data_IF_476123464473
#
_entry.id   IF_476123464473
#
_cell.length_a   1.000
_cell.length_b   1.000
_cell.length_c   1.000
_cell.angle_alpha   90.00
_cell.angle_beta   90.00
_cell.angle_gamma   90.00
#
_symmetry.space_group_name_H-M   'P 1'
#
loop_
_entity.id
_entity.type
_entity.pdbx_description
1 polymer ?
#
# COMPACT_ATOMS: atom_id res chain seq x y z
N UNK A 1 -4.13 13.03 0.93
CA UNK A 1 -3.36 11.54 0.61
C UNK A 1 -3.26 10.86 -0.47
N UNK A 2 -3.83 11.20 -1.19
CA UNK A 2 -3.54 10.84 -3.04
C UNK A 2 -2.58 11.27 -3.57
N UNK A 3 -2.29 12.86 -3.39
CA UNK A 3 -0.86 13.36 -3.83
C UNK A 3 0.16 12.69 -3.03
N UNK A 4 0.09 12.27 -2.15
CA UNK A 4 1.33 11.84 -1.25
C UNK A 4 1.70 10.45 -1.59
N UNK A 5 0.86 10.01 -2.46
CA UNK A 5 0.71 8.45 -2.87
C UNK A 5 1.28 8.92 -4.46
N UNK A 6 0.64 9.43 -4.86
CA UNK A 6 0.88 9.96 -6.32
C UNK A 6 2.28 10.17 -6.48
N UNK A 7 2.97 10.87 -5.58
CA UNK A 7 4.27 12.19 -5.45
C UNK A 7 5.55 11.01 -5.61
N UNK A 8 5.70 9.67 -5.60
CA UNK A 8 6.17 8.96 -5.23
C UNK A 8 6.46 7.38 -6.08
N UNK A 9 6.17 7.57 -7.50
CA UNK A 9 5.60 6.57 -8.88
C UNK A 9 6.90 5.63 -8.42
N UNK A 10 8.25 6.25 -8.74
CA UNK A 10 9.77 5.60 -8.66
C UNK A 10 9.67 4.38 -7.25
N UNK A 11 9.35 5.15 -5.90
CA UNK A 11 9.33 3.91 -4.63
C UNK A 11 8.41 2.65 -4.64
N UNK A 12 7.78 2.52 -5.84
CA UNK A 12 7.05 1.83 -5.65
C UNK A 12 7.20 0.58 -6.98
N UNK A 13 7.77 1.01 -8.46
CA UNK A 13 8.77 0.00 -9.04
C UNK A 13 10.14 -0.11 -8.35
N UNK A 14 10.82 0.88 -7.29
CA UNK A 14 12.32 0.67 -7.20
C UNK A 14 12.18 -0.69 -5.37
N UNK A 15 10.80 -0.49 -5.05
CA UNK A 15 10.36 -1.21 -3.98
C UNK A 15 10.17 -2.72 -3.98
N UNK A 16 10.06 -3.18 -5.78
CA UNK A 16 9.52 -4.30 -5.94
C UNK A 16 7.99 -4.74 -5.93
N UNK A 17 7.60 -3.72 -6.10
CA UNK A 17 6.03 -3.95 -6.09
C UNK A 17 5.56 -4.15 -7.63
N UNK A 18 4.40 -5.42 -8.26
CA UNK A 18 5.03 -5.93 -9.07
C UNK A 18 3.04 -5.65 -9.62
N UNK A 19 2.11 -5.59 -8.79
CA UNK A 19 0.95 -5.18 -9.22
C UNK A 19 0.33 -4.38 -7.87
N UNK A 20 -0.71 -3.58 -8.07
CA UNK A 20 -0.99 -2.53 -6.96
C UNK A 20 -2.44 -2.26 -7.23
N UNK A 21 -3.00 -2.48 -6.54
CA UNK A 21 -4.60 -1.98 -6.38
C UNK A 21 -5.33 -0.25 -5.73
N UNK A 22 -5.78 0.56 -6.15
CA UNK A 22 -6.31 1.29 -4.84
C UNK A 22 -7.64 1.09 -4.65
N UNK A 23 -8.28 0.92 -3.94
CA UNK A 23 -9.67 0.86 -3.30
C UNK A 23 -9.91 1.54 -2.45
N UNK A 24 -11.22 2.05 -3.08
CA UNK A 24 -12.03 3.25 -1.35
C UNK A 24 -13.11 2.49 -0.99
N UNK A 25 -13.86 2.91 0.23
CA UNK A 25 -14.68 2.14 0.60
C UNK A 25 -15.90 2.80 0.18
N UNK A 26 -16.82 1.88 0.03
CA UNK A 26 -18.02 2.71 -0.52
C UNK A 26 -18.95 3.84 0.21
N UNK A 27 -18.85 3.05 1.45
CA UNK A 27 -19.42 3.73 2.82
C UNK A 27 -18.46 4.97 3.58
N UNK A 28 -17.52 4.49 3.18
CA UNK A 28 -16.59 5.69 3.99
C UNK A 28 -15.52 6.63 3.13
N UNK A 29 -15.97 7.40 2.30
CA UNK A 29 -14.52 7.90 1.28
C UNK A 29 -13.78 8.49 1.35
N UNK A 30 -12.74 8.48 2.94
CA UNK A 30 -12.05 8.96 3.64
C UNK A 30 -11.11 7.12 4.09
N UNK A 31 -11.65 6.23 3.62
CA UNK A 31 -11.24 5.06 4.00
C UNK A 31 -10.59 4.52 2.93
N UNK A 32 -9.43 4.44 2.80
CA UNK A 32 -8.73 3.87 1.25
C UNK A 32 -8.17 2.77 1.67
N UNK A 33 -7.63 1.75 0.66
CA UNK A 33 -7.28 0.28 0.73
C UNK A 33 -6.18 0.24 -0.19
N UNK A 34 -4.81 0.12 -0.41
CA UNK A 34 -4.09 -0.39 -1.20
C UNK A 34 -3.39 -1.64 -1.20
N UNK A 35 -3.82 -2.28 -2.08
CA UNK A 35 -3.15 -3.34 -2.19
C UNK A 35 -1.72 -3.49 -3.17
N UNK A 36 -0.74 -3.97 -2.40
CA UNK A 36 0.44 -4.39 -3.31
C UNK A 36 1.31 -5.90 -2.98
N UNK A 37 1.19 -5.84 -4.29
CA UNK A 37 1.83 -7.51 -4.96
C UNK A 37 3.58 -7.70 -4.71
N UNK A 38 4.18 -8.32 -4.09
CA UNK A 38 5.48 -8.67 -4.35
C UNK A 38 6.01 -10.07 -4.88
N UNK A 39 7.04 -10.01 -5.10
CA UNK A 39 7.42 -11.40 -5.78
C UNK A 39 8.09 -12.19 -4.59
N UNK A 40 8.76 -11.37 -3.10
CA UNK A 40 9.06 -11.98 -2.16
C UNK A 40 8.41 -11.58 -0.69
N UNK A 41 8.76 -12.01 0.23
CA UNK A 41 8.22 -11.81 1.52
C UNK A 41 8.60 -10.78 2.39
N UNK A 42 10.41 -10.85 2.08
CA UNK A 42 10.85 -10.12 1.98
C UNK A 42 10.86 -8.13 1.43
N UNK A 43 10.87 -8.56 0.40
CA UNK A 43 10.19 -7.47 -0.07
C UNK A 43 9.01 -6.70 0.17
N UNK A 44 8.53 -7.19 0.59
CA UNK A 44 6.69 -6.86 1.26
C UNK A 44 7.58 -6.04 2.59
N UNK A 45 8.08 -6.57 3.56
CA UNK A 45 8.65 -6.60 4.81
C UNK A 45 9.38 -5.04 4.47
N UNK A 46 10.53 -5.30 3.34
CA UNK A 46 11.55 -3.94 3.50
C UNK A 46 10.36 -2.60 2.95
N UNK A 47 9.65 -3.14 2.24
CA UNK A 47 8.50 -1.57 1.53
C UNK A 47 8.02 -1.37 3.21
N UNK A 48 7.22 -2.53 3.62
CA UNK A 48 6.27 -1.93 4.47
C UNK A 48 7.29 -0.97 5.83
N UNK A 49 8.52 -1.29 6.36
CA UNK A 49 9.66 -0.50 6.95
C UNK A 49 9.52 1.04 6.52
N UNK A 50 9.73 0.68 4.98
CA UNK A 50 9.64 2.39 4.43
C UNK A 50 8.59 2.67 4.96
N UNK A 51 7.59 1.97 4.67
CA UNK A 51 5.84 3.09 4.94
C UNK A 51 6.07 3.30 6.29
N UNK A 52 6.59 2.79 7.19
CA UNK A 52 6.11 3.01 8.11
C UNK A 52 7.24 4.33 8.66
N UNK A 53 8.04 4.71 8.38
CA UNK A 53 9.09 5.84 8.32
C UNK A 53 8.47 6.89 7.85
N UNK A 54 7.75 6.60 7.08
CA UNK A 54 6.96 7.85 5.81
C UNK A 54 5.58 8.07 6.42
N UNK A 55 4.89 7.57 7.12
CA UNK A 55 3.98 7.59 7.94
C UNK A 55 3.86 8.34 9.19
N UNK A 56 4.87 7.96 10.18
CA UNK A 56 5.95 8.41 11.29
C UNK A 56 5.57 10.32 10.93
N UNK A 57 6.01 10.75 9.90
CA UNK A 57 6.18 11.91 9.28
C UNK A 57 4.85 12.76 9.06
N UNK A 58 3.83 11.72 8.51
CA UNK A 58 2.58 12.17 8.00
C UNK A 58 1.18 11.93 8.73
N UNK A 59 1.38 11.26 9.77
CA UNK A 59 0.54 10.78 11.00
C UNK A 59 -0.08 11.90 11.16
N UNK A 60 -1.39 12.18 11.68
CA UNK A 60 -1.75 13.24 12.49
C UNK A 60 -2.71 14.67 11.15
N UNK A 61 -1.94 14.25 10.18
CA UNK A 61 -1.87 15.47 9.22
C UNK A 61 -2.61 14.95 8.01
N UNK A 62 -1.85 13.93 7.14
CA UNK A 62 -2.61 13.48 6.00
C UNK A 62 -3.20 12.37 6.21
N UNK A 63 -2.91 11.53 7.19
CA UNK A 63 -3.51 9.76 7.65
C UNK A 63 -3.73 10.11 8.96
N UNK A 64 -4.91 8.99 9.80
CA UNK A 64 -4.68 9.38 11.02
C UNK A 64 -4.46 7.75 11.56
N UNK A 65 -4.53 6.64 11.12
CA UNK A 65 -3.71 5.60 11.82
C UNK A 65 -3.83 4.59 10.47
N UNK A 66 -2.75 4.31 10.31
CA UNK A 66 -2.69 3.81 8.91
C UNK A 66 -2.05 2.28 9.77
N UNK A 67 -2.71 1.00 9.33
CA UNK A 67 -2.98 -0.07 9.19
C UNK A 67 -2.02 -0.95 8.10
N UNK A 68 -1.51 -1.73 8.62
CA UNK A 68 -0.88 -2.89 7.14
C UNK A 68 -1.10 -4.19 7.83
N UNK A 69 -0.60 -4.96 6.68
CA UNK A 69 -0.43 -6.51 6.38
C UNK A 69 0.35 -7.12 5.43
N UNK A 70 1.31 -8.07 6.14
CA UNK A 70 1.81 -8.63 4.83
C UNK A 70 0.98 -10.12 4.95
N UNK A 71 0.51 -10.43 3.73
CA UNK A 71 -0.39 -11.86 3.82
C UNK A 71 0.23 -12.67 2.65
N UNK A 72 -0.13 -13.30 2.49
CA UNK A 72 0.54 -14.61 0.93
C UNK A 72 -1.02 -14.76 0.21
N UNK A 73 -1.11 -14.56 -0.96
CA UNK A 73 -2.48 -15.02 -1.97
C UNK A 73 -1.98 -16.64 -1.54
N UNK A 74 -3.09 -17.21 -1.17
CA UNK A 74 -2.82 -18.42 -1.62
C UNK A 74 -4.11 -19.34 -2.81
N UNK A 75 -5.06 -18.20 -3.09
CA UNK A 75 -5.80 -18.16 -4.48
C UNK A 75 -5.76 -16.99 -4.87
N UNK A 76 -5.56 -16.88 -6.69
CA UNK A 76 -6.01 -15.98 -7.78
C UNK A 76 -6.64 -16.23 -8.54
N UNK A 77 -7.78 -15.67 -8.78
CA UNK A 77 -8.88 -16.01 -9.87
C UNK A 77 -9.46 -14.69 -10.84
N UNK A 78 -9.75 -14.96 -12.08
CA UNK A 78 -9.95 -13.87 -13.00
C UNK A 78 -10.84 -14.49 -13.84
N UNK A 79 -12.14 -14.00 -13.93
CA UNK A 79 -13.36 -14.42 -14.80
C UNK A 79 -13.63 -13.53 -15.60
N UNK A 80 -14.13 -13.75 -16.39
CA UNK A 80 -14.35 -12.94 -18.00
C UNK A 80 -16.10 -12.66 -18.02
#
# INVERSE_FOLDING_TARGET
>A
WKQAFDSDPALRQKGGVRRYQVLRAVDDPNYVMIDLEFDTPDRAEAFLASLRVLWAGVTGRIISAPQARIAQAVETGEYD
#
